data_IF_254080114027
#
_entry.id   IF_254080114027
#
_cell.length_a   1.000
_cell.length_b   1.000
_cell.length_c   1.000
_cell.angle_alpha   90.00
_cell.angle_beta   90.00
_cell.angle_gamma   90.00
#
_symmetry.space_group_name_H-M   'P 1'
#
loop_
_entity.id
_entity.type
_entity.pdbx_description
1 polymer ?
#
# COMPACT_ATOMS: atom_id res chain seq x y z
N UNK A 1 0.14 5.47 -23.56
CA UNK A 1 -0.01 4.60 -23.14
C UNK A 1 -0.77 3.81 -23.59
N UNK A 2 0.14 3.21 -23.91
CA UNK A 2 0.17 1.65 -24.87
C UNK A 2 1.28 0.97 -25.14
N UNK A 3 2.36 1.36 -24.36
CA UNK A 3 4.30 0.88 -25.20
C UNK A 3 4.12 -0.80 -24.61
N UNK A 4 3.54 -1.20 -23.67
CA UNK A 4 3.44 -2.75 -23.53
C UNK A 4 2.23 -3.52 -24.58
N UNK A 5 1.27 -2.79 -25.19
CA UNK A 5 0.50 -3.59 -25.81
C UNK A 5 1.03 -3.40 -27.42
N UNK A 6 1.64 -1.98 -27.54
CA UNK A 6 2.52 -1.72 -28.70
C UNK A 6 4.11 -3.45 -29.22
N UNK A 7 3.85 -3.78 -27.94
CA UNK A 7 4.92 -5.00 -28.34
C UNK A 7 4.25 -6.64 -27.59
N UNK A 8 2.76 -6.46 -27.91
CA UNK A 8 1.80 -8.05 -28.11
C UNK A 8 1.64 -8.35 -26.78
N UNK A 9 2.24 -7.40 -25.44
CA UNK A 9 1.65 -8.18 -24.32
C UNK A 9 0.37 -7.81 -24.10
N UNK A 10 -0.48 -9.05 -23.52
CA UNK A 10 -1.90 -8.69 -22.48
C UNK A 10 -1.70 -8.07 -21.40
N UNK A 11 -2.22 -6.74 -21.17
CA UNK A 11 -2.17 -5.68 -20.48
C UNK A 11 -3.86 -5.52 -19.77
N UNK A 12 -3.54 -4.97 -19.03
CA UNK A 12 -4.99 -4.49 -18.70
C UNK A 12 -5.35 -3.51 -16.90
N UNK A 13 -5.90 -2.67 -17.04
CA UNK A 13 -5.71 -1.77 -15.95
C UNK A 13 -6.69 -2.58 -15.01
N UNK A 14 -5.94 -2.20 -13.78
CA UNK A 14 -7.12 -2.61 -12.38
C UNK A 14 -7.61 -1.36 -12.05
N UNK A 15 -9.28 -1.68 -12.17
CA UNK A 15 -10.28 -1.18 -11.13
C UNK A 15 -9.93 -0.94 -9.77
N UNK A 16 -9.88 0.32 -9.63
CA UNK A 16 -10.06 0.35 -7.95
C UNK A 16 -11.07 0.06 -7.42
N UNK A 17 -11.48 -0.33 -5.95
CA UNK A 17 -12.44 -1.20 -5.56
C UNK A 17 -11.89 -1.45 -3.84
N UNK A 18 -13.13 -0.71 -3.01
CA UNK A 18 -13.11 -0.68 -1.52
C UNK A 18 -11.78 0.43 -1.17
N UNK A 19 -12.14 1.40 -1.78
CA UNK A 19 -10.73 2.86 -1.54
C UNK A 19 -11.92 3.52 -0.46
N UNK A 20 -12.90 3.68 -0.65
CA UNK A 20 -13.88 4.70 0.48
C UNK A 20 -14.14 3.69 1.69
N UNK A 21 -13.59 2.27 1.75
CA UNK A 21 -13.59 1.71 2.77
C UNK A 21 -12.31 1.17 3.57
N UNK A 22 -10.70 1.49 3.03
CA UNK A 22 -9.81 1.59 3.06
C UNK A 22 -9.26 -0.07 3.29
N UNK A 23 -9.91 -0.62 1.89
CA UNK A 23 -9.65 -2.10 1.32
C UNK A 23 -9.17 -2.39 -0.08
N UNK A 24 -8.79 -0.98 -0.36
CA UNK A 24 -7.61 -1.03 -2.00
C UNK A 24 -6.89 -1.50 -1.34
N UNK A 25 -6.11 -2.12 -2.90
CA UNK A 25 -4.93 -2.44 -2.87
C UNK A 25 -3.77 -1.65 -2.10
N UNK A 26 -3.27 -1.81 -0.87
CA UNK A 26 -2.11 -1.26 -0.82
C UNK A 26 -3.02 -0.74 0.63
N UNK A 27 -3.90 -0.56 1.39
CA UNK A 27 -4.59 -0.21 2.16
C UNK A 27 -4.56 -0.71 3.42
N UNK A 28 -4.42 -2.17 3.17
CA UNK A 28 -4.62 -3.59 4.48
C UNK A 28 -3.28 -3.09 5.56
N UNK A 29 -3.90 -2.18 6.71
CA UNK A 29 -2.85 -2.05 7.70
C UNK A 29 -2.81 -3.46 8.82
N UNK A 30 -4.34 -3.66 8.87
CA UNK A 30 -4.49 -4.43 10.38
C UNK A 30 -3.89 -4.04 11.53
N UNK A 31 -4.61 -4.94 12.32
CA UNK A 31 -3.74 -5.07 13.99
C UNK A 31 -2.38 -5.40 13.95
N UNK A 32 -1.31 -4.73 14.26
CA UNK A 32 0.77 -5.43 13.66
C UNK A 32 1.00 -4.52 15.01
N UNK A 33 1.19 -5.81 15.55
CA UNK A 33 2.96 -5.37 16.74
C UNK A 33 4.21 -5.20 15.26
N UNK A 34 5.39 -4.09 15.66
CA UNK A 34 6.00 -3.76 15.18
C UNK A 34 6.91 -3.80 16.25
N UNK A 35 8.20 -5.42 15.53
CA UNK A 35 9.19 -5.66 16.66
C UNK A 35 10.72 -5.08 15.70
N UNK A 36 10.58 -4.57 14.45
CA UNK A 36 11.59 -3.97 13.83
C UNK A 36 11.91 -2.77 14.37
N UNK A 37 11.24 -1.84 14.93
CA UNK A 37 11.28 -0.24 15.14
C UNK A 37 11.75 0.28 13.53
N UNK A 38 11.05 0.22 12.36
CA UNK A 38 10.57 0.50 11.46
C UNK A 38 9.84 1.65 11.57
N UNK A 39 8.60 1.09 12.18
CA UNK A 39 7.49 2.51 12.28
C UNK A 39 8.02 3.82 13.01
N UNK A 40 9.46 3.63 14.09
CA UNK A 40 9.62 4.59 14.84
C UNK A 40 10.28 5.82 13.79
N UNK A 41 10.82 5.07 13.36
CA UNK A 41 12.28 5.94 12.37
C UNK A 41 10.92 6.37 11.15
N UNK A 42 9.95 5.91 10.79
CA UNK A 42 9.31 6.39 9.79
C UNK A 42 8.61 7.45 10.48
N UNK A 43 7.77 7.66 11.83
CA UNK A 43 7.26 8.78 12.13
C UNK A 43 8.20 9.51 12.37
N UNK A 44 9.32 9.90 12.51
CA UNK A 44 10.27 10.52 12.50
C UNK A 44 10.53 11.59 11.14
N UNK A 45 9.94 10.68 9.50
CA UNK A 45 9.82 10.86 8.67
C UNK A 45 8.88 11.84 7.51
N UNK A 46 7.90 12.16 8.79
CA UNK A 46 6.63 12.44 9.34
C UNK A 46 5.54 11.55 8.33
N UNK A 47 5.79 10.51 8.05
CA UNK A 47 4.88 9.44 8.07
C UNK A 47 4.03 8.70 8.85
N UNK A 48 3.05 9.07 9.26
CA UNK A 48 2.02 8.73 10.54
C UNK A 48 1.80 7.01 10.07
N UNK A 49 1.91 5.65 10.77
CA UNK A 49 1.41 4.64 9.90
C UNK A 49 0.97 4.23 11.52
N UNK A 50 -0.70 3.72 10.92
CA UNK A 50 -1.44 3.69 12.55
C UNK A 50 -1.07 1.68 12.98
N UNK A 51 -0.17 1.84 13.61
CA UNK A 51 0.52 0.44 14.12
C UNK A 51 0.19 0.36 15.80
N UNK A 52 0.07 -0.68 16.17
CA UNK A 52 0.50 -0.99 17.75
C UNK A 52 1.75 -0.94 18.02
N UNK A 53 2.67 -0.02 18.78
CA UNK A 53 4.15 -0.59 19.41
C UNK A 53 3.86 -1.16 21.06
N UNK A 54 4.56 -2.12 20.72
CA UNK A 54 4.86 -2.87 22.27
C UNK A 54 5.99 -2.28 22.60
#
# INVERSE_FOLDING_TARGET
MKTLMEYDYTVTIRKTRGDDIDAACGQLVGDVIDRTKRTQAKLQNGEQIPVKSV
#
